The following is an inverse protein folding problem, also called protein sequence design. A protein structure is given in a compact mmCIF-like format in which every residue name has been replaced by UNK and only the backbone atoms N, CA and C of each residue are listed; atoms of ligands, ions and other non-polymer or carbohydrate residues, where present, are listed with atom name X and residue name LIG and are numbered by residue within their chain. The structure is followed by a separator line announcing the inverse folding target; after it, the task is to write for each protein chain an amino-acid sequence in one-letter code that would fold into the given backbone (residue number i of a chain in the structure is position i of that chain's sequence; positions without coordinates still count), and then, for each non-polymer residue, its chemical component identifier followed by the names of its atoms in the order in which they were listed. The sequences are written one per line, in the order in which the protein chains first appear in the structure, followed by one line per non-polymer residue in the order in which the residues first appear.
data_IF_395417083334
#
_entry.id   IF_395417083334
#
_cell.length_a   1.000
_cell.length_b   1.000
_cell.length_c   1.000
_cell.angle_alpha   90.00
_cell.angle_beta   90.00
_cell.angle_gamma   90.00
#
_symmetry.space_group_name_H-M   'P 1'
#
loop_
_entity.id
_entity.type
_entity.pdbx_description
1 polymer ?
#
# COMPACT_ATOMS: atom_id res chain seq x y z
N UNK A 1 -18.69 -2.65 4.34
CA UNK A 1 -18.90 -1.39 4.29
C UNK A 1 -18.77 -0.74 3.35
N UNK A 2 -19.32 0.53 2.40
CA UNK A 2 -18.54 1.30 1.52
C UNK A 2 -18.64 2.77 2.37
N UNK A 3 -16.75 3.10 2.27
CA UNK A 3 -16.39 3.94 2.98
C UNK A 3 -17.24 5.44 2.27
N UNK A 4 -17.91 6.40 3.28
CA UNK A 4 -18.31 7.61 2.73
C UNK A 4 -17.16 8.77 2.50
N UNK A 5 -17.00 8.78 1.14
CA UNK A 5 -15.80 9.97 0.76
C UNK A 5 -16.84 11.43 0.11
N UNK A 6 -16.56 12.46 0.62
CA UNK A 6 -16.92 14.08 0.24
C UNK A 6 -15.80 14.54 -0.08
N UNK A 7 -16.21 15.39 -1.00
CA UNK A 7 -15.29 16.14 -2.22
C UNK A 7 -14.33 16.55 -1.17
N UNK A 8 -13.07 17.15 -1.71
CA UNK A 8 -11.92 17.71 -1.32
C UNK A 8 -12.19 19.33 -0.88
N UNK A 9 -13.29 20.14 -1.55
CA UNK A 9 -13.38 21.44 -1.34
C UNK A 9 -14.85 21.93 -0.23
N UNK A 10 -15.14 20.10 -0.08
CA UNK A 10 -15.99 20.17 1.51
C UNK A 10 -15.24 19.95 2.33
N UNK A 11 -14.35 19.19 1.88
CA UNK A 11 -13.35 18.47 3.24
C UNK A 11 -12.39 19.66 3.41
N UNK A 12 -11.91 20.64 2.90
CA UNK A 12 -10.70 21.65 3.30
C UNK A 12 -11.35 22.21 4.23
N UNK A 13 -12.76 22.89 5.07
CA UNK A 13 -13.38 23.57 5.51
C UNK A 13 -13.36 22.92 6.97
N UNK A 14 -13.04 21.45 6.78
CA UNK A 14 -13.54 20.66 8.48
C UNK A 14 -12.11 21.20 9.21
N UNK A 15 -12.48 20.39 10.59
CA UNK A 15 -11.32 20.49 11.44
C UNK A 15 -11.28 18.66 11.79
N UNK A 16 -10.19 18.55 12.19
CA UNK A 16 -9.70 16.67 12.96
C UNK A 16 -8.97 16.75 11.51
N UNK A 17 -8.89 14.89 11.43
CA UNK A 17 -8.25 14.39 10.59
C UNK A 17 -9.01 14.52 9.32
N UNK A 18 -8.55 14.71 8.08
CA UNK A 18 -8.52 14.16 7.16
C UNK A 18 -8.06 12.75 6.20
N UNK A 19 -8.61 12.38 5.50
CA UNK A 19 -7.05 11.33 4.40
C UNK A 19 -8.21 11.06 3.18
N UNK A 20 -7.25 12.12 2.14
CA UNK A 20 -7.66 11.38 0.89
C UNK A 20 -7.22 10.26 0.57
N UNK A 21 -8.05 9.23 -0.17
CA UNK A 21 -7.96 7.88 -0.47
C UNK A 21 -8.47 7.88 -1.86
N UNK A 22 -7.48 6.88 -2.73
CA UNK A 22 -8.16 6.22 -4.09
C UNK A 22 -9.55 5.44 -3.86
N UNK A 23 -10.52 6.44 -4.31
CA UNK A 23 -12.06 5.81 -4.91
C UNK A 23 -12.23 4.57 -5.49
N UNK A 24 -12.57 3.46 -5.18
CA UNK A 24 -12.92 2.34 -5.90
C UNK A 24 -11.63 1.53 -6.41
N UNK A 25 -10.64 1.74 -5.55
CA UNK A 25 -9.38 0.63 -6.09
C UNK A 25 -8.44 0.64 -4.04
N UNK A 26 -8.38 -0.72 -4.18
CA UNK A 26 -7.36 -1.19 -3.04
C UNK A 26 -6.03 -0.68 -2.84
N UNK A 27 -5.77 0.73 -3.22
CA UNK A 27 -4.56 1.03 -3.22
C UNK A 27 -3.76 0.89 -2.10
N UNK A 28 -2.18 -0.33 -1.75
CA UNK A 28 -2.02 -0.84 -0.64
C UNK A 28 -1.23 0.70 0.26
N UNK A 29 -0.87 1.80 -0.58
CA UNK A 29 -0.59 3.00 0.47
C UNK A 29 -1.84 3.59 1.13
N UNK A 30 -2.77 3.55 0.24
CA UNK A 30 -4.13 3.94 0.90
C UNK A 30 -4.12 3.15 1.75
N UNK A 31 -4.58 1.73 1.58
CA UNK A 31 -5.26 0.90 2.52
C UNK A 31 -3.98 0.80 3.91
N UNK A 32 -2.87 0.42 4.05
CA UNK A 32 -2.36 0.63 5.00
C UNK A 32 -2.54 1.88 6.09
N UNK A 33 -2.31 3.14 5.26
CA UNK A 33 -2.73 4.52 6.10
C UNK A 33 -3.78 4.22 6.77
N UNK A 34 -4.80 3.33 6.06
CA UNK A 34 -6.33 3.17 6.73
C UNK A 34 -6.27 2.20 7.56
N UNK A 35 -5.35 1.09 7.74
CA UNK A 35 -5.21 0.36 8.42
C UNK A 35 -4.89 0.96 9.89
N UNK A 36 -3.62 1.11 9.61
CA UNK A 36 -2.96 1.96 11.00
C UNK A 36 -4.20 3.35 11.44
N UNK A 37 -4.66 3.82 10.97
CA UNK A 37 -5.99 4.63 11.45
C UNK A 37 -6.48 3.69 12.31
N UNK A 38 -7.66 2.60 12.01
CA UNK A 38 -8.48 1.82 12.57
C UNK A 38 -7.95 1.44 13.67
N UNK A 39 -6.51 0.88 13.36
CA UNK A 39 -5.81 -0.15 14.44
C UNK A 39 -5.48 0.45 15.66
N UNK A 40 -5.36 2.48 15.47
CA UNK A 40 -4.94 3.38 16.47
C UNK A 40 -6.39 3.92 16.89
N UNK A 41 -7.80 3.40 15.95
CA UNK A 41 -8.57 3.86 16.94
C UNK A 41 -8.84 5.66 16.63
N UNK A 42 -7.91 5.83 15.36
CA UNK A 42 -8.14 7.21 14.95
C UNK A 42 -9.51 7.55 14.03
N UNK A 43 -10.25 8.50 14.33
CA UNK A 43 -11.25 8.75 13.41
C UNK A 43 -10.69 9.27 12.58
N UNK A 44 -11.13 9.43 11.12
CA UNK A 44 -10.89 10.52 10.06
C UNK A 44 -11.79 10.42 9.23
N UNK A 45 -12.07 11.79 8.24
CA UNK A 45 -12.70 12.05 7.12
C UNK A 45 -12.33 11.48 5.80
N UNK A 46 -12.94 10.66 4.72
CA UNK A 46 -12.00 10.40 3.74
C UNK A 46 -13.12 11.33 2.82
N UNK A 47 -11.84 11.24 2.31
CA UNK A 47 -11.73 13.01 0.61
C UNK A 47 -11.54 11.61 -0.20
N UNK A 48 -12.76 11.82 -1.50
CA UNK A 48 -12.25 11.33 -2.66
C UNK A 48 -10.99 11.33 -3.72
N UNK A 49 -9.98 10.80 -3.84
CA UNK A 49 -9.08 10.86 -4.90
C UNK A 49 -9.67 9.94 -5.97
N UNK A 50 -9.89 10.64 -7.15
CA UNK A 50 -10.02 9.79 -8.51
C UNK A 50 -8.68 8.89 -9.17
N UNK A 51 -8.18 7.90 -9.75
CA UNK A 51 -7.38 7.61 -10.53
C UNK A 51 -7.13 7.63 -11.53
N UNK A 52 -6.06 8.12 -12.39
CA UNK A 52 -5.95 8.95 -13.66
C UNK A 52 -6.85 9.99 -13.91
N UNK A 53 -7.19 11.20 -12.97
CA UNK A 53 -8.14 12.12 -13.05
C UNK A 53 -7.14 13.28 -12.64
N UNK A 54 -7.10 14.36 -13.01
CA UNK A 54 -6.49 15.76 -12.73
C UNK A 54 -6.57 16.15 -11.10
N UNK A 55 -7.53 15.72 -10.58
CA UNK A 55 -7.74 16.29 -8.79
C UNK A 55 -7.53 17.70 -9.04
N UNK A 56 -8.44 18.43 -9.26
CA UNK A 56 -8.33 19.86 -9.31
C UNK A 56 -8.23 20.28 -8.10
N UNK A 57 -9.08 20.35 -7.38
CA UNK A 57 -9.47 20.89 -6.25
C UNK A 57 -8.90 19.67 -4.69
N UNK A 58 -8.46 18.46 -4.93
CA UNK A 58 -7.50 18.19 -4.09
C UNK A 58 -5.91 18.72 -4.67
N UNK A 59 -5.34 18.88 -5.71
CA UNK A 59 -3.66 19.72 -5.79
C UNK A 59 -4.10 21.19 -5.29
N UNK A 60 -5.01 21.82 -5.78
CA UNK A 60 -5.28 23.09 -4.98
C UNK A 60 -5.44 23.41 -3.37
N UNK A 61 -5.63 22.49 -2.83
CA UNK A 61 -5.70 22.16 -1.54
C UNK A 61 -4.65 21.73 -1.02
N UNK A 62 -3.85 20.57 -1.35
CA UNK A 62 -3.00 20.20 -0.70
C UNK A 62 -1.51 20.13 -1.40
N UNK A 63 -1.44 20.62 -2.72
CA UNK A 63 -0.59 20.43 -3.27
C UNK A 63 0.06 19.34 -4.41
N UNK A 64 -0.71 18.01 -4.20
CA UNK A 64 -0.58 16.86 -4.54
C UNK A 64 -1.36 16.47 -5.13
N UNK A 65 -1.46 15.61 -5.96
CA UNK A 65 -2.46 14.81 -6.41
C UNK A 65 -2.36 13.43 -6.36
N UNK A 66 -1.74 12.61 -5.54
CA UNK A 66 -1.44 11.02 -5.18
C UNK A 66 -2.16 10.98 -3.72
N UNK A 67 -3.26 9.75 -3.74
CA UNK A 67 -3.16 9.18 -2.50
C UNK A 67 -2.08 8.24 -2.22
N UNK A 68 -2.03 8.09 -0.50
CA UNK A 68 -3.01 9.03 0.27
C UNK A 68 -2.36 10.33 0.29
N UNK A 69 -2.99 11.25 1.38
CA UNK A 69 -2.72 12.18 1.79
C UNK A 69 -3.62 12.51 3.15
N UNK A 70 -2.75 12.92 4.11
CA UNK A 70 -3.59 12.95 5.76
C UNK A 70 -3.03 14.70 6.08
N UNK A 71 -4.35 15.12 6.73
CA UNK A 71 -4.58 16.34 6.83
C UNK A 71 -5.07 16.62 8.25
N UNK A 72 -3.99 16.86 9.55
CA UNK A 72 -4.46 17.37 10.29
C UNK A 72 -5.10 18.97 10.65
N UNK A 73 -6.35 19.38 10.76
CA UNK A 73 -6.60 20.69 11.07
C UNK A 73 -5.87 21.49 10.11
N UNK A 74 -5.41 22.66 10.26
CA UNK A 74 -4.67 23.76 9.66
C UNK A 74 -3.02 23.08 9.37
N UNK A 75 -2.69 22.14 9.53
CA UNK A 75 -1.20 21.34 9.11
C UNK A 75 -1.02 20.84 7.95
N UNK A 76 0.29 21.29 7.80
CA UNK A 76 0.79 21.11 6.03
C UNK A 76 0.33 19.21 6.05
N UNK A 77 -0.32 19.38 4.69
CA UNK A 77 -0.20 17.89 4.41
C UNK A 77 0.86 16.78 4.71
N UNK A 78 -0.14 15.57 5.17
CA UNK A 78 1.62 14.72 4.90
C UNK A 78 1.03 13.62 3.73
N UNK A 79 2.07 13.50 3.26
CA UNK A 79 1.76 12.91 1.62
C UNK A 79 2.88 11.37 1.62
N UNK A 80 3.93 10.92 2.59
CA UNK A 80 4.34 9.80 2.89
C UNK A 80 4.40 9.23 3.64
N UNK A 81 4.17 7.78 3.33
CA UNK A 81 3.99 6.94 4.28
C UNK A 81 4.57 6.99 5.67
N UNK A 82 5.85 7.51 5.70
CA UNK A 82 6.58 7.74 7.34
C UNK A 82 6.06 8.61 7.78
N UNK A 83 5.35 9.83 7.44
CA UNK A 83 4.90 10.81 8.03
C UNK A 83 3.96 10.68 8.39
N UNK A 84 2.80 10.22 7.71
CA UNK A 84 1.48 8.99 8.25
C UNK A 84 1.25 8.80 9.62
N UNK A 85 2.34 7.52 9.23
CA UNK A 85 2.72 7.28 11.02
C UNK A 85 3.35 7.92 11.94
N UNK A 86 3.49 8.67 11.29
CA UNK A 86 4.46 9.54 12.54
C UNK A 86 3.39 10.67 13.45
N UNK A 87 2.07 11.00 12.59
CA UNK A 87 1.32 11.82 12.34
C UNK A 87 0.22 10.99 13.19
N UNK A 88 -0.14 9.76 12.98
CA UNK A 88 -0.80 8.62 13.55
C UNK A 88 -0.28 8.29 15.11
N UNK A 89 0.71 8.32 15.27
CA UNK A 89 1.54 8.09 16.61
C UNK A 89 1.21 9.54 17.42
N UNK A 90 1.68 10.31 16.90
CA UNK A 90 0.97 11.78 17.55
C UNK A 90 -0.13 12.10 17.90
N UNK A 91 -1.20 11.76 17.17
CA UNK A 91 -2.73 11.92 17.63
C UNK A 91 -3.14 11.03 18.76
N UNK A 92 -2.54 9.38 18.44
CA UNK A 92 -3.07 8.47 19.20
C UNK A 92 -1.76 7.88 19.90
N UNK A 93 -1.08 7.77 20.57
CA UNK A 93 0.19 7.02 21.05
C UNK A 93 0.51 5.62 21.62
N UNK A 94 -0.86 5.49 21.39
CA UNK A 94 -0.87 3.72 22.28
C UNK A 94 -2.45 3.23 21.25
N UNK A 95 -2.22 1.73 20.69
CA UNK A 95 -1.01 0.84 20.81
C UNK A 95 0.32 1.63 19.88
N UNK A 96 1.21 1.46 20.44
CA UNK A 96 1.80 2.41 19.55
C UNK A 96 2.85 0.81 17.91
N UNK A 97 2.92 1.71 17.28
CA UNK A 97 3.38 0.89 15.74
C UNK A 97 5.07 1.26 15.28
N UNK A 98 5.20 2.08 16.26
CA UNK A 98 6.68 2.62 15.98
C UNK A 98 7.74 1.99 17.50
N UNK A 99 8.37 0.94 17.30
CA UNK A 99 9.26 0.37 18.10
C UNK A 99 9.57 1.76 18.90
N UNK A 100 10.05 1.40 19.89
CA UNK A 100 10.32 2.02 21.49
C UNK A 100 12.40 1.79 21.21
N UNK A 101 12.42 0.67 21.05
CA UNK A 101 13.79 0.10 21.36
C UNK A 101 14.83 1.06 19.72
N UNK A 102 15.82 1.87 19.72
CA UNK A 102 16.82 2.60 18.90
C UNK A 102 17.13 0.69 17.52
N UNK A 103 17.34 0.25 17.61
CA UNK A 103 17.62 -0.19 16.32
C UNK A 103 16.52 -0.73 16.03
N UNK A 104 15.55 -1.46 16.88
CA UNK A 104 14.27 -1.46 16.06
C UNK A 104 13.17 -1.28 15.32
N UNK A 105 13.56 0.35 15.78
CA UNK A 105 12.91 1.52 15.48
C UNK A 105 13.29 1.75 13.56
N UNK A 106 14.84 1.91 13.47
CA UNK A 106 15.54 1.84 12.56
C UNK A 106 14.99 0.76 11.47
N UNK A 107 15.07 -0.60 11.91
CA UNK A 107 14.85 -1.74 11.38
C UNK A 107 13.67 -1.48 11.02
N UNK A 108 12.45 -0.97 11.47
CA UNK A 108 10.97 -0.77 11.28
C UNK A 108 10.83 0.27 9.69
N UNK A 109 11.46 1.32 9.91
CA UNK A 109 11.63 2.18 9.05
C UNK A 109 12.07 1.75 7.80
N UNK A 110 13.16 0.99 8.05
CA UNK A 110 13.96 0.57 6.87
C UNK A 110 13.34 -0.66 6.09
N UNK A 111 12.60 -1.69 6.74
CA UNK A 111 11.52 -2.35 6.33
C UNK A 111 10.33 -1.58 5.50
N UNK A 112 9.44 -0.85 6.22
CA UNK A 112 8.47 0.25 5.65
C UNK A 112 9.23 0.90 4.29
N UNK A 113 10.32 1.54 4.02
CA UNK A 113 10.81 2.07 3.08
C UNK A 113 11.48 1.03 2.18
N UNK A 114 11.40 -0.18 1.80
CA UNK A 114 11.63 -1.11 1.53
C UNK A 114 10.58 -1.91 0.97
N UNK A 115 9.28 -2.13 1.23
CA UNK A 115 8.26 -1.92 0.96
C UNK A 115 7.44 -1.11 0.05
N UNK A 116 7.32 0.29 0.60
CA UNK A 116 6.31 0.99 0.54
C UNK A 116 7.19 2.51 -0.43
N UNK A 117 8.63 2.54 -0.66
CA UNK A 117 9.71 3.79 -0.95
C UNK A 117 9.71 3.46 -2.22
N UNK A 118 10.36 4.72 -3.19
CA UNK A 118 10.47 4.69 -4.51
C UNK A 118 11.57 3.57 -4.39
N UNK A 119 11.55 2.95 -5.87
CA UNK A 119 12.20 1.99 -6.15
C UNK A 119 12.19 0.58 -4.72
N UNK A 120 10.76 0.67 -3.86
CA UNK A 120 10.64 -0.29 -3.32
C UNK A 120 9.48 -1.56 -3.74
N UNK A 121 9.07 -2.55 -3.28
CA UNK A 121 8.45 -3.08 -3.96
C UNK A 121 7.02 -2.71 -4.22
N UNK A 122 6.55 -2.16 -3.78
CA UNK A 122 4.92 -1.78 -4.36
C UNK A 122 5.73 -0.89 -5.51
N UNK A 123 6.60 0.24 -5.67
CA UNK A 123 7.18 1.02 -6.94
C UNK A 123 7.54 -0.44 -7.84
N UNK A 124 8.40 -0.90 -7.53
CA UNK A 124 8.77 -2.35 -8.60
C UNK A 124 7.47 -3.03 -9.21
N UNK A 125 6.43 -3.44 -8.59
CA UNK A 125 5.76 -3.72 -8.77
C UNK A 125 4.73 -3.07 -9.50
N UNK A 126 4.25 -2.49 -9.32
CA UNK A 126 4.05 -0.82 -10.57
C UNK A 126 4.65 -0.51 -11.88
N UNK A 127 5.89 -1.10 -11.94
CA UNK A 127 6.40 -0.79 -13.29
C UNK A 127 6.45 -2.56 -13.83
N UNK A 128 6.15 -3.25 -12.94
CA UNK A 128 5.81 -4.63 -13.64
C UNK A 128 4.51 -5.19 -14.27
N UNK A 129 3.94 -4.48 -13.48
CA UNK A 129 2.25 -4.25 -14.03
C UNK A 129 2.09 -3.36 -14.83
N UNK A 130 2.80 -2.34 -15.12
CA UNK A 130 2.16 -1.12 -16.48
C UNK A 130 3.55 -1.41 -17.75
N UNK A 131 4.88 -1.82 -17.53
CA UNK A 131 6.12 -1.96 -18.44
C UNK A 131 6.44 -3.11 -19.09
N UNK A 132 6.29 -4.42 -18.36
CA UNK A 132 6.90 -5.71 -18.34
C UNK A 132 5.68 -6.76 -19.31
N UNK A 133 6.47 -7.06 -20.61
CA UNK A 133 5.40 -7.90 -21.10
C UNK A 133 4.60 -9.11 -20.14
N UNK A 134 3.69 -9.62 -20.38
CA UNK A 134 3.25 -10.18 -19.52
C UNK A 134 3.79 -11.17 -20.28
N UNK A 135 3.71 -12.35 -18.97
CA UNK A 135 4.83 -13.66 -19.14
C UNK A 135 4.04 -14.51 -19.12
N UNK A 136 2.37 -14.35 -18.65
CA UNK A 136 1.33 -16.00 -19.13
C UNK A 136 0.58 -15.36 -20.37
N UNK A 137 -0.03 -16.01 -21.29
CA UNK A 137 -0.82 -15.86 -21.69
C UNK A 137 -2.09 -15.50 -21.26
N UNK A 138 -3.08 -14.76 -21.73
CA UNK A 138 -4.31 -14.50 -21.14
C UNK A 138 -5.52 -14.86 -22.42
N UNK A 139 -6.24 -15.51 -21.11
CA UNK A 139 -7.64 -15.31 -22.26
C UNK A 139 -8.08 -14.73 -22.47
N UNK A 140 -9.08 -14.96 -23.99
CA UNK A 140 -9.70 -13.65 -24.24
C UNK A 140 -10.54 -12.88 -23.33
N UNK A 141 -11.57 -13.82 -22.59
CA UNK A 141 -12.29 -12.76 -21.38
C UNK A 141 -11.11 -11.81 -20.41
N UNK A 142 -9.85 -12.50 -20.09
CA UNK A 142 -9.62 -11.26 -19.41
C UNK A 142 -9.33 -10.04 -19.95
N UNK A 143 -8.38 -10.45 -21.51
CA UNK A 143 -8.35 -9.42 -22.26
C UNK A 143 -9.66 -8.71 -22.46
N UNK A 144 -10.48 -9.17 -22.25
CA UNK A 144 -11.12 -7.78 -22.66
C UNK A 144 -12.15 -7.39 -21.30
N UNK A 145 -11.74 -7.76 -19.79
CA UNK A 145 -11.59 -7.29 -18.39
C UNK A 145 -10.92 -5.81 -18.37
N UNK A 146 -9.52 -6.46 -18.88
CA UNK A 146 -8.65 -5.05 -19.31
C UNK A 146 -8.50 -4.26 -19.81
N UNK A 147 -9.15 -4.38 -21.18
CA UNK A 147 -9.68 -3.49 -21.83
C UNK A 147 -10.47 -2.05 -21.42
N UNK A 148 -11.18 -2.99 -20.35
CA UNK A 148 -12.05 -1.58 -19.31
C UNK A 148 -11.28 -0.99 -17.98
N UNK A 149 -10.03 -1.44 -17.70
CA UNK A 149 -9.38 -0.80 -17.02
C UNK A 149 -9.11 0.72 -17.17
N UNK A 150 -9.31 1.46 -15.97
CA UNK A 150 -8.91 2.98 -16.56
C UNK A 150 -7.76 3.15 -17.74
N UNK A 151 -7.59 4.07 -18.50
CA UNK A 151 -6.88 3.88 -19.17
C UNK A 151 -5.28 5.12 -18.09
N UNK A 152 -4.70 4.13 -18.00
CA UNK A 152 -3.70 4.58 -17.42
C UNK A 152 -2.65 4.81 -18.50
N UNK A 153 -2.39 6.43 -18.46
CA UNK A 153 -1.29 6.87 -20.07
C UNK A 153 -0.16 6.08 -19.65
N UNK A 154 0.98 5.26 -20.56
CA UNK A 154 1.74 5.06 -20.27
C UNK A 154 2.65 6.16 -19.94
N UNK A 155 2.67 7.47 -20.73
CA UNK A 155 3.39 8.73 -20.36
C UNK A 155 2.95 9.55 -19.49
N UNK A 156 1.81 9.36 -19.02
CA UNK A 156 1.46 10.12 -17.30
C UNK A 156 1.93 8.80 -16.25
N UNK A 157 2.01 7.73 -16.57
CA UNK A 157 2.91 6.80 -15.33
C UNK A 157 4.34 7.25 -15.26
N UNK A 158 4.75 7.33 -16.75
CA UNK A 158 6.42 7.77 -16.51
C UNK A 158 7.05 8.64 -16.21
N UNK A 159 5.76 10.01 -16.13
CA UNK A 159 6.06 11.68 -15.83
C UNK A 159 6.04 11.52 -14.06
N UNK A 160 4.76 10.56 -13.53
CA UNK A 160 4.35 10.66 -12.24
C UNK A 160 5.24 10.26 -11.43
N UNK A 161 5.96 8.78 -12.35
CA UNK A 161 6.98 7.66 -11.21
C UNK A 161 8.15 7.97 -11.71
N UNK A 162 8.96 8.76 -12.71
CA UNK A 162 10.04 9.17 -13.03
C UNK A 162 11.07 7.87 -13.24
N UNK A 163 10.28 7.08 -13.65
CA UNK A 163 11.17 5.40 -14.03
C UNK A 163 11.73 5.54 -15.68
N UNK A 164 13.16 5.42 -14.90
CA UNK A 164 14.12 5.16 -16.73
C UNK A 164 13.47 3.49 -16.70
N UNK A 165 13.84 3.04 -18.66
CA UNK A 165 13.36 2.29 -19.06
C UNK A 165 14.61 0.80 -17.76
N UNK A 166 15.44 1.63 -17.18
CA UNK A 166 16.50 0.05 -16.78
C UNK A 166 15.63 0.13 -15.59
N UNK A 167 15.38 1.13 -15.01
CA UNK A 167 14.49 0.93 -13.85
C UNK A 167 13.28 -0.27 -13.76
N UNK A 168 12.36 -0.30 -14.96
CA UNK A 168 11.37 -1.05 -15.52
C UNK A 168 11.84 -2.34 -15.90
N UNK A 169 12.78 -2.71 -16.83
CA UNK A 169 13.75 -3.51 -16.87
C UNK A 169 14.34 -4.43 -15.46
N UNK A 170 15.01 -3.45 -14.43
CA UNK A 170 15.35 -4.60 -13.28
C UNK A 170 13.84 -4.83 -12.35
N UNK A 171 12.90 -4.34 -11.90
CA UNK A 171 11.93 -4.44 -11.55
C UNK A 171 11.44 -5.78 -10.89
N UNK A 172 11.55 -6.96 -11.81
CA UNK A 172 11.21 -8.44 -11.66
C UNK A 172 12.17 -8.54 -10.33
N UNK A 173 13.93 -8.42 -10.49
CA UNK A 173 15.04 -8.76 -9.73
C UNK A 173 15.11 -7.47 -8.16
N UNK A 174 14.78 -6.73 -8.47
CA UNK A 174 13.90 -5.65 -7.69
C UNK A 174 13.10 -6.01 -6.50
N UNK A 175 12.16 -7.01 -7.09
CA UNK A 175 10.68 -6.99 -6.57
C UNK A 175 11.36 -8.61 -5.21
N UNK A 176 11.91 -9.36 -5.95
CA UNK A 176 12.56 -10.69 -5.72
C UNK A 176 13.51 -10.57 -4.20
N UNK A 177 14.47 -9.42 -4.06
CA UNK A 177 15.71 -9.34 -3.68
C UNK A 177 14.81 -8.88 -2.42
N UNK A 178 13.81 -7.84 -2.93
CA UNK A 178 12.86 -7.88 -1.31
C UNK A 178 12.34 -8.58 -0.65
N UNK A 179 11.63 -9.55 -1.64
CA UNK A 179 10.70 -10.74 -1.04
C UNK A 179 11.96 -11.72 -0.30
N UNK A 180 12.62 -11.67 -0.59
CA UNK A 180 14.36 -12.78 -0.31
C UNK A 180 14.78 -11.86 1.40
N UNK A 181 14.52 -10.92 1.40
CA UNK A 181 15.33 -9.79 2.31
C UNK A 181 14.22 -10.04 3.78
N UNK A 182 12.49 -9.71 3.16
CA UNK A 182 11.80 -10.26 4.03
C UNK A 182 11.87 -11.20 4.70
N UNK A 183 11.73 -12.57 3.79
CA UNK A 183 11.76 -13.81 4.15
C UNK A 183 12.93 -14.20 4.75
N UNK A 184 14.19 -13.82 4.89
CA UNK A 184 14.98 -13.75 5.70
C UNK A 184 14.99 -13.30 7.30
N UNK A 185 14.34 -11.92 6.88
CA UNK A 185 14.19 -11.12 8.41
C UNK A 185 12.86 -12.02 8.60
N UNK A 186 11.82 -12.53 8.48
CA UNK A 186 10.74 -12.85 9.32
C UNK A 186 11.28 -14.31 9.85
N UNK A 187 11.91 -15.28 9.17
CA UNK A 187 12.51 -16.23 9.56
C UNK A 187 13.54 -16.13 10.75
N UNK A 188 14.00 -14.94 10.93
CA UNK A 188 14.95 -14.53 11.72
C UNK A 188 14.35 -14.28 13.03
N UNK A 189 12.83 -13.65 13.33
CA UNK A 189 11.88 -13.36 14.01
C UNK A 189 11.53 -14.80 14.67
N UNK A 190 11.06 -15.67 13.83
CA UNK A 190 10.94 -16.85 14.11
C UNK A 190 10.90 -17.58 15.15
N UNK A 191 12.56 -18.12 14.66
CA UNK A 191 13.40 -18.51 15.27
C UNK A 191 13.97 -17.72 16.62
N UNK A 192 13.70 -16.28 16.56
CA UNK A 192 13.44 -15.34 18.60
C UNK A 192 12.42 -15.66 18.69
N UNK A 193 11.31 -16.52 18.40
CA UNK A 193 9.97 -16.80 19.08
C UNK A 193 9.14 -15.59 18.61
N UNK A 194 9.27 -14.67 17.72
CA UNK A 194 8.35 -13.69 17.13
C UNK A 194 7.81 -14.26 15.93
N UNK A 195 6.40 -13.26 15.74
CA UNK A 195 5.62 -13.39 14.38
C UNK A 195 5.88 -12.25 13.88
N UNK A 196 6.30 -11.41 14.08
CA UNK A 196 6.36 -9.85 13.36
C UNK A 196 7.72 -9.65 12.79
N UNK A 197 7.94 -8.77 11.93
CA UNK A 197 9.44 -8.66 11.39
C UNK A 197 10.14 -7.89 12.16
N UNK A 198 9.81 -6.98 13.19
CA UNK A 198 10.35 -6.53 14.41
C UNK A 198 9.81 -6.36 15.68
N UNK A 199 10.72 -6.78 17.10
CA UNK A 199 10.08 -7.35 18.08
C UNK A 199 9.02 -8.13 18.49
N UNK A 200 8.52 -7.74 19.51
CA UNK A 200 7.48 -9.31 20.32
C UNK A 200 5.94 -8.48 19.57
N UNK A 201 5.88 -6.98 18.73
CA UNK A 201 4.34 -7.00 18.51
C UNK A 201 4.33 -6.54 17.56
N UNK A 202 3.06 -5.74 16.78
CA UNK A 202 2.97 -5.39 15.66
C UNK A 202 3.39 -4.09 15.62
N UNK A 203 3.94 -3.33 14.33
CA UNK A 203 4.51 -2.58 14.22
C UNK A 203 4.00 -1.86 12.89
N UNK A 204 4.71 -0.59 12.16
CA UNK A 204 3.90 -0.30 11.06
C UNK A 204 4.77 -1.05 9.66
N UNK A 205 5.67 -1.39 10.09
CA UNK A 205 6.42 -2.46 8.60
C UNK A 205 5.68 -3.39 8.66
N UNK A 206 4.76 -4.16 9.63
CA UNK A 206 4.22 -5.56 8.85
C UNK A 206 2.41 -4.92 8.68
N UNK A 207 1.83 -3.90 9.25
CA UNK A 207 1.04 -3.95 8.07
C UNK A 207 1.20 -3.11 7.07
N UNK A 208 2.09 -2.34 6.78
CA UNK A 208 2.77 -2.16 5.11
C UNK A 208 2.66 -3.03 4.21
N UNK A 209 3.37 -4.34 4.82
CA UNK A 209 3.58 -5.79 4.24
C UNK A 209 2.30 -6.29 4.23
N UNK A 210 1.19 -6.69 4.55
CA UNK A 210 -0.11 -7.13 5.33
C UNK A 210 -1.03 -6.42 3.63
N UNK A 211 -1.15 -4.92 3.68
CA UNK A 211 -1.43 -4.45 2.79
C UNK A 211 -0.87 -4.78 0.76
N UNK A 212 0.41 -4.43 0.88
CA UNK A 212 1.50 -4.47 0.07
C UNK A 212 1.44 -5.95 -0.34
N UNK A 213 1.11 -6.88 0.11
CA UNK A 213 0.74 -8.00 -0.38
C UNK A 213 0.50 -8.70 -1.63
N UNK A 214 -0.37 -8.16 -1.43
CA UNK A 214 -2.28 -7.98 -2.12
C UNK A 214 -1.35 -7.32 -3.60
N UNK A 215 -0.43 -6.62 -3.71
CA UNK A 215 0.25 -6.77 -5.00
C UNK A 215 0.86 -8.51 -5.47
N UNK A 216 1.14 -9.19 -4.34
CA UNK A 216 1.41 -10.31 -5.31
C UNK A 216 0.91 -11.35 -5.35
N UNK A 217 -0.23 -11.55 -4.28
CA UNK A 217 -1.30 -12.55 -4.00
C UNK A 217 -2.61 -11.88 -3.61
N UNK A 218 -3.58 -11.26 -4.04
CA UNK A 218 -4.37 -10.67 -3.54
C UNK A 218 -5.83 -11.39 -3.02
N UNK A 219 -5.73 -10.77 -1.95
CA UNK A 219 -7.07 -11.71 -0.60
C UNK A 219 -8.04 -12.01 -1.37
N UNK A 220 -8.88 -13.00 -1.13
CA UNK A 220 -10.22 -13.52 -1.57
C UNK A 220 -10.73 -12.78 -2.23
N UNK A 221 -11.65 -12.65 -3.00
CA UNK A 221 -12.68 -11.60 -3.41
C UNK A 221 -13.56 -11.45 -2.29
N UNK A 222 -14.24 -12.32 -2.15
CA UNK A 222 -15.00 -11.45 -0.87
C UNK A 222 -14.53 -11.19 0.60
N UNK A 223 -13.34 -10.84 0.55
CA UNK A 223 -12.62 -10.02 1.86
C UNK A 223 -12.18 -8.24 0.51
N UNK A 224 -11.59 -8.67 -0.26
CA UNK A 224 -11.09 -7.82 -0.91
C UNK A 224 -11.70 -7.68 -2.00
N UNK A 225 -12.99 -6.99 -2.38
CA UNK A 225 -13.60 -6.80 -3.45
C UNK A 225 -12.99 -6.21 -4.31
N UNK A 226 -12.32 -6.01 -4.97
CA UNK A 226 -11.24 -5.27 -5.73
C UNK A 226 -11.76 -5.59 -7.23
N UNK A 227 -11.71 -4.38 -7.87
CA UNK A 227 -11.74 -4.37 -9.63
C UNK A 227 -11.29 -5.46 -10.40
N UNK A 228 -12.06 -6.33 -11.48
CA UNK A 228 -11.40 -7.35 -11.98
C UNK A 228 -10.12 -7.50 -12.62
N UNK A 229 -10.20 -6.26 -13.51
CA UNK A 229 -9.17 -5.72 -14.16
C UNK A 229 -7.70 -5.25 -13.18
N UNK A 230 -7.93 -5.23 -12.02
CA UNK A 230 -6.74 -4.98 -11.00
C UNK A 230 -6.03 -6.59 -9.83
N UNK A 231 -7.22 -7.05 -9.92
CA UNK A 231 -6.81 -8.52 -9.47
C UNK A 231 -6.18 -9.18 -10.31
N UNK A 232 -6.42 -9.09 -11.55
CA UNK A 232 -5.85 -10.25 -12.76
C UNK A 232 -4.04 -8.94 -12.71
N UNK A 233 -4.11 -7.90 -12.99
CA UNK A 233 -2.74 -7.18 -13.30
C UNK A 233 -1.90 -7.65 -11.95
N UNK A 234 -2.48 -7.77 -10.51
CA UNK A 234 -1.53 -8.05 -9.22
C UNK A 234 -1.28 -9.26 -9.14
N UNK A 235 -2.33 -10.36 -9.67
CA UNK A 235 -2.09 -12.01 -9.83
C UNK A 235 -0.57 -11.90 -10.89
N UNK A 236 -0.74 -11.26 -11.80
CA UNK A 236 0.58 -11.11 -12.61
C UNK A 236 1.95 -10.93 -12.22
N UNK A 237 2.69 -11.82 -11.76
CA UNK A 237 3.60 -11.80 -10.73
C UNK A 237 5.03 -12.18 -11.73
N UNK A 238 5.13 -12.62 -12.62
CA UNK A 238 5.94 -12.85 -13.78
C UNK A 238 7.07 -14.00 -13.24
N UNK A 239 8.02 -14.51 -13.18
CA UNK A 239 8.62 -15.67 -12.93
C UNK A 239 8.53 -15.97 -11.24
N UNK A 240 8.00 -14.99 -10.79
CA UNK A 240 7.95 -15.35 -8.99
C UNK A 240 7.25 -16.51 -8.54
N UNK A 241 7.57 -17.35 -7.51
CA UNK A 241 6.74 -18.75 -7.38
C UNK A 241 6.63 -18.32 -6.73
N UNK A 242 5.21 -18.11 -5.88
CA UNK A 242 4.93 -17.59 -4.46
C UNK A 242 4.98 -18.84 -3.57
N UNK A 243 5.38 -20.12 -3.47
CA UNK A 243 6.05 -21.20 -3.01
C UNK A 243 7.41 -20.79 -2.62
N UNK A 244 8.17 -19.85 -3.04
CA UNK A 244 9.40 -20.00 -2.55
C UNK A 244 9.29 -18.04 -1.36
N UNK A 245 7.80 -17.68 -0.95
CA UNK A 245 7.38 -17.29 -0.17
C UNK A 245 6.16 -17.21 0.65
N UNK A 246 6.27 -18.50 1.27
CA UNK A 246 4.88 -19.49 1.94
C UNK A 246 5.19 -18.53 3.14
N UNK A 247 5.83 -18.11 4.00
CA UNK A 247 6.26 -17.96 4.95
C UNK A 247 5.78 -15.92 5.46
N UNK A 248 5.85 -15.70 3.90
CA UNK A 248 5.52 -14.46 4.48
C UNK A 248 4.03 -13.54 4.04
N UNK A 249 3.49 -14.82 2.89
CA UNK A 249 1.85 -14.83 3.31
C UNK A 249 1.36 -15.36 4.28
N UNK A 250 1.89 -16.39 4.99
CA UNK A 250 1.23 -16.78 6.61
C UNK A 250 1.41 -15.48 7.90
N UNK A 251 2.42 -14.89 7.51
CA UNK A 251 2.66 -13.49 8.30
C UNK A 251 1.61 -12.47 7.82
N UNK A 252 1.35 -12.34 6.19
CA UNK A 252 -0.19 -11.69 5.84
C UNK A 252 -1.07 -11.89 6.52
N UNK A 253 -1.45 -13.13 6.65
CA UNK A 253 -2.66 -13.57 7.28
C UNK A 253 -2.90 -13.47 8.77
N UNK A 254 -2.02 -13.89 9.67
CA UNK A 254 -1.63 -13.50 11.04
C UNK A 254 -1.68 -12.01 11.50
N UNK A 255 -1.21 -11.00 10.55
CA UNK A 255 -1.40 -9.68 10.72
C UNK A 255 -3.18 -9.27 10.11
N UNK A 256 -4.01 -9.69 9.26
CA UNK A 256 -4.92 -9.62 9.16
C UNK A 256 -6.18 -10.05 9.89
N UNK A 257 -5.65 -10.96 10.27
CA UNK A 257 -6.38 -11.90 11.44
C UNK A 257 -6.49 -11.44 12.93
N UNK A 258 -5.58 -11.00 13.34
CA UNK A 258 -5.60 -10.78 14.76
C UNK A 258 -5.37 -8.82 14.96
N UNK A 259 -5.11 -8.40 13.84
CA UNK A 259 -4.86 -7.33 14.09
C UNK A 259 -5.79 -6.11 13.36
N UNK A 260 -6.09 -6.93 11.61
CA UNK A 260 -6.79 -5.68 10.84
C UNK A 260 -8.01 -5.59 10.87
N UNK A 261 -9.22 -5.53 10.18
CA UNK A 261 -10.89 -4.99 10.00
C UNK A 261 -10.44 -5.72 8.66
N UNK A 262 -11.54 -7.04 8.30
CA UNK A 262 -11.93 -6.97 6.97
C UNK A 262 -13.57 -7.34 6.86
N UNK A 263 -13.79 -7.27 6.04
CA UNK A 263 -13.51 -6.89 4.23
C UNK A 263 -13.00 -5.58 3.72
N UNK A 264 -11.69 -5.14 3.35
CA UNK A 264 -11.54 -4.12 2.87
C UNK A 264 -12.43 -3.55 2.39
N UNK A 265 -12.66 -1.88 2.56
CA UNK A 265 -13.14 -1.02 1.74
C UNK A 265 -12.66 -0.02 1.18
N UNK A 266 -12.92 0.52 0.00
CA UNK A 266 -12.44 1.40 -0.48
C UNK A 266 -13.93 1.92 -2.19
#
# INVERSE_FOLDING_TARGET
MHLDYIKPSEAKSLSGLRVALTVGVPGPWGESAKKMLEYKEIDYVAVEQHPAQPNEDLVAWTGVRNAPIAIFNDEAPKTNFQDIVALAERLNPNPSLIPSEWNERIICFGISNEICGEGGFGWSRRLMATRSPRQRSLSEQEIAILSRAPNLDRDTMEKAYGSSQIQASNASDRVQEILFGLKNRIREQIALGSSYFVGERLSSCDIHWACFSNMLLPLPAKVNPMPEWLRISYADIGLIKLSDFEELLEHRDMVFEKHLKLPLDF
#
